data_IF_720246958199
#
_entry.id   IF_720246958199
#
_cell.length_a   1.000
_cell.length_b   1.000
_cell.length_c   1.000
_cell.angle_alpha   90.00
_cell.angle_beta   90.00
_cell.angle_gamma   90.00
#
_symmetry.space_group_name_H-M   'P 1'
#
loop_
_entity.id
_entity.type
_entity.pdbx_description
1 polymer ?
#
# COMPACT_ATOMS: atom_id res chain seq x y z
N UNK A 1 15.45 35.74 -74.15
CA UNK A 1 15.69 35.00 -73.54
C UNK A 1 15.42 35.26 -71.89
N UNK A 2 14.65 35.42 -71.22
CA UNK A 2 13.69 34.91 -70.63
C UNK A 2 13.42 33.40 -69.41
N UNK A 3 13.08 33.42 -68.53
CA UNK A 3 12.16 33.58 -68.22
C UNK A 3 11.91 34.23 -66.44
N UNK A 4 11.06 35.08 -66.66
CA UNK A 4 10.69 35.17 -64.44
C UNK A 4 9.91 34.17 -63.74
N UNK A 5 9.96 33.89 -62.20
CA UNK A 5 8.76 34.61 -61.86
C UNK A 5 8.97 33.10 -60.28
N UNK A 6 8.46 34.65 -59.23
CA UNK A 6 8.62 34.00 -57.94
C UNK A 6 7.86 32.64 -58.06
N UNK A 7 8.58 31.87 -56.55
CA UNK A 7 6.93 31.71 -55.55
C UNK A 7 8.07 31.50 -54.11
N UNK A 8 7.80 32.47 -53.04
CA UNK A 8 7.83 32.30 -51.83
C UNK A 8 6.58 31.27 -51.52
N UNK A 9 7.61 30.17 -50.45
CA UNK A 9 6.70 29.26 -49.66
C UNK A 9 7.53 29.40 -48.18
N UNK A 10 6.79 30.18 -47.32
CA UNK A 10 6.76 30.80 -45.89
C UNK A 10 6.69 28.63 -45.64
N UNK A 11 7.93 28.21 -44.78
CA UNK A 11 7.57 26.77 -44.08
C UNK A 11 7.69 26.75 -42.56
N UNK A 12 6.60 26.50 -42.33
CA UNK A 12 5.83 26.97 -40.75
C UNK A 12 7.14 26.07 -39.72
N UNK A 13 6.94 26.66 -38.63
CA UNK A 13 7.57 26.17 -37.51
C UNK A 13 7.30 24.84 -37.54
N UNK A 14 7.83 23.44 -37.82
CA UNK A 14 7.88 22.46 -37.36
C UNK A 14 8.02 22.44 -35.32
N UNK A 15 6.99 22.43 -34.68
CA UNK A 15 6.58 22.66 -33.05
C UNK A 15 7.68 21.01 -32.93
N UNK A 16 8.78 21.16 -31.77
CA UNK A 16 9.37 19.65 -31.58
C UNK A 16 8.87 19.52 -30.05
N UNK A 17 7.49 18.51 -31.22
CA UNK A 17 6.28 17.90 -30.51
C UNK A 17 6.80 16.72 -29.12
N UNK A 18 8.43 16.39 -29.94
CA UNK A 18 9.24 15.12 -29.61
C UNK A 18 9.91 15.29 -27.79
N UNK A 19 10.71 16.63 -27.56
CA UNK A 19 11.02 16.78 -26.73
C UNK A 19 10.28 17.13 -25.34
N UNK A 20 9.55 17.27 -24.73
CA UNK A 20 8.88 17.21 -23.83
C UNK A 20 8.33 15.55 -23.42
N UNK A 21 7.84 15.18 -24.38
CA UNK A 21 7.58 13.82 -24.41
C UNK A 21 8.78 12.83 -24.02
N UNK A 22 9.85 13.06 -25.04
CA UNK A 22 10.70 12.16 -24.24
C UNK A 22 11.52 12.77 -23.07
N UNK A 23 11.51 14.40 -22.55
CA UNK A 23 12.07 14.21 -21.32
C UNK A 23 11.32 13.53 -20.08
N UNK A 24 10.18 13.13 -19.94
CA UNK A 24 9.16 12.28 -18.73
C UNK A 24 9.58 10.96 -19.44
N UNK A 25 10.15 10.29 -20.53
CA UNK A 25 10.30 9.03 -20.48
C UNK A 25 11.68 8.97 -19.89
N UNK A 26 12.78 9.99 -19.53
CA UNK A 26 14.01 9.58 -19.38
C UNK A 26 14.17 9.88 -18.03
N UNK A 27 13.14 10.68 -17.08
CA UNK A 27 13.03 10.59 -16.00
C UNK A 27 12.05 9.38 -15.79
N UNK A 28 12.18 8.23 -14.97
CA UNK A 28 11.26 7.28 -14.88
C UNK A 28 10.37 7.58 -14.27
N UNK A 29 9.28 6.95 -14.11
CA UNK A 29 7.60 7.24 -14.25
C UNK A 29 7.64 7.48 -12.57
N UNK A 30 6.93 8.54 -12.12
CA UNK A 30 7.45 9.15 -10.62
C UNK A 30 6.50 8.01 -9.92
N UNK A 31 6.86 8.10 -8.66
CA UNK A 31 6.43 7.20 -7.70
C UNK A 31 5.77 8.12 -6.44
N UNK A 32 4.88 7.68 -5.95
CA UNK A 32 4.51 8.02 -4.23
C UNK A 32 4.30 7.68 -3.37
N UNK A 33 5.18 7.32 -2.44
CA UNK A 33 4.87 6.20 -1.54
C UNK A 33 3.89 6.73 -0.13
N UNK A 34 2.51 5.99 -0.05
CA UNK A 34 1.90 5.93 0.59
C UNK A 34 2.13 5.21 1.73
N UNK A 35 1.81 6.00 3.08
CA UNK A 35 2.25 5.39 4.45
C UNK A 35 0.53 5.00 4.86
N UNK A 36 0.15 3.91 5.42
CA UNK A 36 -0.80 3.46 5.49
C UNK A 36 -0.83 2.90 7.34
N UNK A 37 -1.56 3.32 8.23
CA UNK A 37 -1.67 3.06 9.54
C UNK A 37 -2.89 3.26 10.24
N UNK A 38 -2.80 2.46 11.20
CA UNK A 38 -3.75 2.35 11.99
C UNK A 38 -3.79 2.69 13.83
N UNK A 39 -4.80 3.48 14.10
CA UNK A 39 -5.14 4.12 15.15
C UNK A 39 -5.96 3.67 16.21
N UNK A 40 -6.09 2.24 17.17
CA UNK A 40 -7.35 2.42 17.93
C UNK A 40 -7.51 3.07 19.37
N UNK A 41 -8.03 4.01 18.94
CA UNK A 41 -8.83 4.87 19.78
C UNK A 41 -10.42 4.56 20.98
N UNK A 42 -10.27 4.76 22.42
CA UNK A 42 -11.00 4.58 23.06
C UNK A 42 -11.63 6.02 23.49
N UNK A 43 -13.08 6.09 23.29
CA UNK A 43 -13.75 7.85 23.42
C UNK A 43 -14.51 7.13 24.50
N UNK A 44 -14.27 8.00 25.36
CA UNK A 44 -14.77 8.07 27.25
C UNK A 44 -14.79 6.27 27.94
N UNK A 45 -14.01 5.81 27.15
CA UNK A 45 -14.28 4.09 28.04
C UNK A 45 -15.57 3.24 27.06
N UNK A 46 -16.00 4.18 26.41
CA UNK A 46 -17.46 3.15 26.59
C UNK A 46 -17.68 3.21 24.74
N UNK A 47 -17.00 3.59 23.53
CA UNK A 47 -16.76 3.59 22.39
C UNK A 47 -15.39 3.42 22.28
N UNK A 48 -15.26 2.03 21.73
CA UNK A 48 -14.48 1.95 20.57
C UNK A 48 -13.80 2.31 19.47
N UNK A 49 -13.12 2.73 18.60
CA UNK A 49 -13.01 3.64 17.22
C UNK A 49 -11.58 2.59 16.72
N UNK A 50 -12.10 2.72 15.55
CA UNK A 50 -10.81 2.00 14.36
C UNK A 50 -10.74 3.21 13.32
N UNK A 51 -9.23 3.78 13.58
CA UNK A 51 -9.10 4.76 12.51
C UNK A 51 -7.99 4.45 11.61
N UNK A 52 -8.03 4.50 10.49
CA UNK A 52 -6.97 3.86 9.66
C UNK A 52 -6.60 5.35 8.55
N UNK A 53 -5.13 5.79 9.03
CA UNK A 53 -5.13 7.20 8.62
C UNK A 53 -3.99 6.86 7.13
N UNK A 54 -3.90 7.69 6.43
CA UNK A 54 -2.79 7.74 4.86
C UNK A 54 -2.00 8.93 5.27
N UNK A 55 -1.11 9.01 5.28
CA UNK A 55 0.03 9.93 4.82
C UNK A 55 1.26 10.15 3.39
N UNK A 56 1.02 11.14 2.80
CA UNK A 56 2.50 11.13 1.75
C UNK A 56 3.90 10.77 2.40
N UNK A 57 4.52 9.64 1.95
CA UNK A 57 6.02 9.87 2.90
C UNK A 57 6.87 10.95 2.12
N UNK A 58 6.62 11.23 0.79
CA UNK A 58 7.19 12.19 -0.10
C UNK A 58 7.73 13.39 0.71
N UNK A 59 6.60 14.13 1.60
CA UNK A 59 7.11 15.05 2.03
C UNK A 59 7.23 15.28 3.56
N UNK A 60 8.82 15.11 3.91
CA UNK A 60 9.47 15.11 4.89
C UNK A 60 9.29 16.33 6.06
N UNK A 61 9.01 17.09 5.46
CA UNK A 61 9.03 18.18 6.17
C UNK A 61 7.39 18.33 6.93
N UNK A 62 6.33 17.89 6.25
CA UNK A 62 5.24 17.29 6.66
C UNK A 62 4.96 16.01 7.17
N UNK A 63 5.54 15.36 7.32
CA UNK A 63 5.10 13.83 7.72
C UNK A 63 5.21 13.79 9.22
N UNK A 64 5.75 14.84 10.29
CA UNK A 64 5.71 15.36 11.26
C UNK A 64 4.58 15.77 11.74
N UNK A 65 3.77 16.42 10.89
CA UNK A 65 2.49 17.65 11.21
C UNK A 65 1.41 16.76 11.07
N UNK A 66 -0.02 16.87 11.84
CA UNK A 66 -0.79 16.46 11.83
C UNK A 66 -2.22 16.78 10.74
N UNK A 67 -1.51 17.85 10.27
CA UNK A 67 -2.63 18.32 8.95
C UNK A 67 -2.49 17.19 7.74
N UNK A 68 -1.79 16.54 7.74
CA UNK A 68 -1.21 15.81 6.58
C UNK A 68 -1.02 14.49 6.72
N UNK A 69 -1.63 14.09 7.57
CA UNK A 69 -2.14 12.72 8.54
C UNK A 69 -3.80 12.56 7.63
N UNK A 70 -4.29 12.12 6.37
CA UNK A 70 -5.74 12.13 6.25
C UNK A 70 -5.97 10.43 6.65
N UNK A 71 -7.53 10.71 7.84
CA UNK A 71 -8.19 9.57 8.07
C UNK A 71 -9.19 9.09 7.18
N UNK A 72 -8.78 8.39 6.47
CA UNK A 72 -9.32 7.03 5.42
C UNK A 72 -10.59 6.31 5.83
N UNK A 73 -10.52 5.59 7.45
CA UNK A 73 -11.59 4.75 7.65
C UNK A 73 -11.96 5.18 9.09
N UNK A 74 -13.03 5.41 9.51
CA UNK A 74 -13.52 5.74 10.95
C UNK A 74 -14.74 5.39 11.41
N UNK A 75 -15.34 4.74 12.03
CA UNK A 75 -15.92 3.80 12.49
C UNK A 75 -15.73 3.20 14.15
N UNK A 76 -17.06 3.51 14.89
CA UNK A 76 -17.25 2.82 15.89
C UNK A 76 -17.64 1.42 15.65
N UNK A 77 -16.54 0.40 16.77
CA UNK A 77 -16.93 -1.09 16.86
C UNK A 77 -15.63 -1.18 17.43
N UNK A 78 -15.21 -2.92 17.61
CA UNK A 78 -14.30 -3.47 18.16
C UNK A 78 -13.65 -3.75 16.44
N UNK A 79 -12.32 -3.97 16.59
CA UNK A 79 -11.44 -4.69 15.82
C UNK A 79 -11.88 -5.99 15.92
N UNK A 80 -13.08 -6.54 14.75
CA UNK A 80 -13.34 -8.07 14.63
C UNK A 80 -12.65 -8.06 12.86
N UNK A 81 -12.64 -9.24 11.93
CA UNK A 81 -12.55 -9.24 10.75
C UNK A 81 -13.58 -9.09 10.12
N UNK A 82 -14.54 -9.80 10.17
CA UNK A 82 -16.14 -9.58 9.59
C UNK A 82 -16.06 -7.45 9.60
N UNK A 83 -16.09 -7.00 10.56
CA UNK A 83 -16.65 -5.59 10.71
C UNK A 83 -15.49 -5.00 9.44
N UNK A 84 -13.83 -5.64 9.48
CA UNK A 84 -13.11 -5.08 8.96
C UNK A 84 -12.97 -5.20 7.76
N UNK A 85 -13.24 -6.31 6.99
CA UNK A 85 -13.41 -6.74 5.88
C UNK A 85 -14.65 -5.98 4.73
N UNK A 86 -15.59 -5.76 5.63
CA UNK A 86 -16.97 -4.76 4.92
C UNK A 86 -16.68 -3.58 5.08
N UNK A 87 -15.66 -3.08 6.40
CA UNK A 87 -15.80 -1.46 6.22
C UNK A 87 -14.52 -1.06 5.81
N UNK A 88 -13.80 -1.97 5.25
CA UNK A 88 -12.39 -1.47 4.29
C UNK A 88 -12.29 -1.98 3.29
N UNK A 89 -13.29 -2.58 2.48
CA UNK A 89 -13.48 -2.78 1.45
C UNK A 89 -13.28 -1.88 0.31
N UNK A 90 -13.87 -0.41 0.45
CA UNK A 90 -13.56 0.25 -0.60
C UNK A 90 -12.13 0.79 -0.56
N UNK A 91 -11.83 1.11 0.65
CA UNK A 91 -10.43 1.13 0.66
C UNK A 91 -9.57 0.51 -0.06
N UNK A 92 -9.55 -1.06 0.71
CA UNK A 92 -8.59 -1.56 0.07
C UNK A 92 -9.46 -2.05 -1.69
N UNK A 93 -10.27 -1.84 -2.41
CA UNK A 93 -10.27 -1.49 -3.55
C UNK A 93 -9.42 -0.36 -4.46
N UNK A 94 -9.20 1.02 -3.96
CA UNK A 94 -8.95 1.92 -4.20
C UNK A 94 -7.40 1.80 -3.89
N UNK A 95 -6.75 1.57 -2.98
CA UNK A 95 -5.23 1.02 -2.74
C UNK A 95 -4.91 -0.07 -3.40
N UNK A 96 -5.52 -0.94 -4.13
CA UNK A 96 -5.18 -2.24 -4.88
C UNK A 96 -4.89 -1.18 -6.55
N UNK A 97 -6.25 -0.37 -6.82
CA UNK A 97 -5.99 0.29 -8.38
C UNK A 97 -4.85 1.28 -8.07
N UNK A 98 -4.54 2.42 -6.78
CA UNK A 98 -3.24 2.85 -7.41
C UNK A 98 -2.14 2.17 -7.30
N UNK A 99 -1.94 0.58 -6.48
CA UNK A 99 -0.85 -0.32 -6.69
C UNK A 99 -0.65 -0.41 -8.12
N UNK A 100 -1.81 -0.85 -8.45
CA UNK A 100 -1.71 -2.23 -9.83
C UNK A 100 -1.57 -0.94 -11.17
N UNK A 101 -2.60 0.05 -11.19
CA UNK A 101 -2.58 0.81 -12.62
C UNK A 101 -2.26 2.12 -12.02
N UNK A 102 -1.85 2.69 -10.69
CA UNK A 102 -1.31 4.35 -10.81
C UNK A 102 -2.71 5.30 -10.65
N UNK A 103 -2.50 6.50 -11.10
CA UNK A 103 -2.78 7.78 -11.15
C UNK A 103 -2.75 8.58 -11.88
N UNK A 104 -3.42 8.81 -12.98
CA UNK A 104 -3.25 9.99 -14.09
C UNK A 104 -3.44 11.28 -13.54
N UNK A 105 -2.10 12.34 -13.26
CA UNK A 105 -2.47 13.88 -12.81
C UNK A 105 -1.44 14.92 -13.36
N UNK A 106 -2.30 15.57 -14.27
CA UNK A 106 -1.73 16.63 -15.20
C UNK A 106 -0.72 15.74 -16.60
N UNK A 107 -1.75 14.97 -16.87
CA UNK A 107 -1.30 13.52 -17.86
C UNK A 107 0.30 12.65 -17.43
N UNK A 108 0.41 13.15 -16.37
CA UNK A 108 1.35 12.44 -16.02
C UNK A 108 1.29 10.79 -15.10
N UNK A 109 1.41 9.70 -15.66
CA UNK A 109 1.02 8.50 -14.65
C UNK A 109 2.05 8.63 -13.77
N UNK A 110 1.66 8.62 -12.17
CA UNK A 110 2.06 8.48 -11.13
C UNK A 110 1.83 6.87 -10.71
N UNK A 111 2.84 6.32 -10.35
CA UNK A 111 2.56 5.09 -9.56
C UNK A 111 2.94 5.31 -8.02
N UNK A 112 2.52 4.42 -7.76
CA UNK A 112 2.75 4.30 -5.96
C UNK A 112 3.06 2.79 -5.14
N UNK A 113 3.44 3.35 -4.36
CA UNK A 113 4.60 2.18 -2.96
C UNK A 113 3.63 2.25 -1.77
N UNK A 114 3.25 1.20 -1.68
CA UNK A 114 2.41 1.33 -0.49
C UNK A 114 3.08 0.78 1.07
N UNK A 115 3.05 1.36 2.12
CA UNK A 115 3.51 1.05 3.32
C UNK A 115 2.66 0.90 4.40
N UNK A 116 2.56 -0.44 5.10
CA UNK A 116 1.58 -0.62 6.27
C UNK A 116 2.42 -0.59 7.57
N UNK A 117 2.06 0.18 8.54
CA UNK A 117 2.14 0.08 9.64
C UNK A 117 1.16 -0.38 10.87
N UNK A 118 0.49 -1.17 10.95
CA UNK A 118 -0.40 -1.29 12.06
C UNK A 118 0.31 -2.03 13.24
N UNK A 119 -0.39 -1.61 14.46
CA UNK A 119 0.06 -2.51 15.73
C UNK A 119 0.04 -3.56 15.54
N UNK A 120 0.51 -5.11 16.10
CA UNK A 120 0.66 -6.52 15.87
C UNK A 120 -0.61 -6.87 15.85
N UNK A 121 -1.31 -6.45 16.78
CA UNK A 121 -3.32 -7.10 16.85
C UNK A 121 -4.27 -7.07 15.45
N UNK A 122 -3.91 -5.78 15.76
CA UNK A 122 -4.57 -5.57 13.83
C UNK A 122 -4.35 -5.84 12.79
N UNK A 123 -2.85 -5.71 12.57
CA UNK A 123 -1.92 -6.52 11.44
C UNK A 123 -2.42 -8.52 11.64
N UNK A 124 -2.49 -8.85 12.79
CA UNK A 124 -2.81 -10.45 12.64
C UNK A 124 -4.25 -10.56 12.35
N UNK A 125 -4.96 -9.82 12.54
CA UNK A 125 -6.47 -9.57 12.06
C UNK A 125 -6.77 -9.44 10.09
N UNK A 126 -6.03 -8.77 9.78
CA UNK A 126 -5.80 -8.30 8.22
C UNK A 126 -5.04 -8.95 8.15
N UNK A 127 -4.33 -10.46 8.24
CA UNK A 127 -3.65 -11.23 7.62
C UNK A 127 -4.58 -12.57 8.01
N UNK A 128 -5.56 -12.22 8.60
CA UNK A 128 -6.08 -13.48 8.80
C UNK A 128 -6.04 -14.78 9.71
N UNK A 129 -5.20 -14.10 11.33
CA UNK A 129 -4.50 -14.69 11.65
C UNK A 129 -5.50 -15.54 12.96
N UNK A 130 -4.61 -16.75 13.71
CA UNK A 130 -5.42 -16.91 14.99
C UNK A 130 -5.39 -16.73 16.20
N UNK A 131 -4.86 -15.62 16.26
CA UNK A 131 -5.23 -14.61 18.08
C UNK A 131 -3.28 -14.72 18.13
N UNK A 132 -3.66 -13.81 19.37
CA UNK A 132 -1.62 -14.05 19.86
C UNK A 132 -1.70 -15.30 20.53
N UNK A 133 -2.29 -15.57 20.53
CA UNK A 133 -2.42 -16.73 22.10
C UNK A 133 -1.75 -18.39 21.00
N UNK A 134 -2.32 -18.37 19.99
CA UNK A 134 -1.90 -19.70 19.12
C UNK A 134 -0.35 -19.54 19.36
N UNK A 135 -0.39 -21.41 19.20
CA UNK A 135 1.25 -21.88 19.05
C UNK A 135 2.40 -21.38 17.66
N UNK A 136 1.48 -20.72 16.76
CA UNK A 136 1.86 -20.20 15.62
C UNK A 136 1.64 -18.76 15.38
N UNK A 137 1.95 -17.38 15.63
CA UNK A 137 1.49 -16.32 16.05
C UNK A 137 2.50 -15.51 15.56
N UNK A 138 3.50 -15.37 14.43
CA UNK A 138 4.71 -14.98 13.45
C UNK A 138 4.00 -14.63 12.36
N UNK A 139 3.53 -13.36 12.18
CA UNK A 139 2.88 -13.06 10.41
C UNK A 139 4.17 -13.29 9.52
N UNK A 140 5.50 -13.69 9.79
CA UNK A 140 6.55 -13.40 8.71
C UNK A 140 6.87 -14.81 9.20
N UNK A 141 7.17 -15.70 9.80
CA UNK A 141 8.29 -16.76 10.09
C UNK A 141 7.45 -18.23 10.67
N UNK A 142 7.43 -19.12 10.51
CA UNK A 142 7.24 -20.00 10.38
C UNK A 142 7.33 -21.17 11.85
N UNK A 143 8.19 -20.31 12.86
CA UNK A 143 8.42 -20.63 14.00
C UNK A 143 7.28 -20.69 15.07
N UNK A 144 7.61 -21.81 15.68
CA UNK A 144 6.12 -21.88 16.75
C UNK A 144 6.97 -21.66 18.45
N UNK A 145 5.62 -21.41 19.19
CA UNK A 145 6.26 -21.42 20.44
C UNK A 145 7.15 -21.79 21.33
N UNK A 146 6.88 -22.89 21.13
CA UNK A 146 7.56 -24.04 21.58
C UNK A 146 8.88 -24.31 20.91
N UNK A 147 9.43 -23.20 20.37
CA UNK A 147 11.14 -22.93 19.59
C UNK A 147 11.26 -21.51 20.08
N UNK A 148 10.27 -21.17 20.90
CA UNK A 148 11.02 -19.54 21.51
C UNK A 148 12.41 -19.50 22.84
N UNK A 149 13.06 -19.10 22.37
CA UNK A 149 14.44 -19.08 23.29
C UNK A 149 15.24 -20.33 22.61
N UNK A 150 15.07 -20.82 22.25
CA UNK A 150 16.07 -21.47 20.53
C UNK A 150 16.91 -20.19 20.52
N UNK A 151 18.33 -20.94 20.77
CA UNK A 151 19.36 -19.58 20.46
C UNK A 151 20.29 -20.43 19.37
N UNK A 152 19.83 -21.21 18.67
CA UNK A 152 20.41 -22.53 17.63
C UNK A 152 19.46 -21.93 16.52
N UNK A 153 18.22 -22.17 16.74
CA UNK A 153 17.53 -21.86 15.43
C UNK A 153 17.35 -20.67 15.00
N UNK A 154 17.59 -20.61 13.71
CA UNK A 154 17.29 -19.34 12.81
C UNK A 154 16.57 -18.90 12.54
N UNK A 155 15.50 -17.46 12.79
CA UNK A 155 14.52 -17.06 12.65
C UNK A 155 14.62 -16.50 11.03
N UNK A 156 14.14 -17.28 10.25
CA UNK A 156 14.24 -16.76 8.78
C UNK A 156 12.59 -16.51 8.63
N UNK A 157 12.54 -14.89 7.86
CA UNK A 157 11.68 -14.68 7.14
C UNK A 157 11.14 -15.59 6.17
N UNK A 158 10.11 -16.17 5.70
CA UNK A 158 9.94 -17.31 4.99
C UNK A 158 8.44 -17.22 4.71
N UNK A 159 7.29 -16.74 4.57
CA UNK A 159 6.16 -16.81 4.09
C UNK A 159 6.06 -15.69 3.69
N UNK A 160 5.04 -15.97 2.34
CA UNK A 160 4.83 -15.64 1.24
C UNK A 160 3.35 -15.44 1.34
N UNK A 161 2.97 -13.96 0.70
CA UNK A 161 1.67 -13.23 0.62
C UNK A 161 1.08 -14.34 -0.56
N UNK A 162 1.80 -14.33 -1.58
CA UNK A 162 0.81 -15.42 -2.76
C UNK A 162 0.31 -16.66 -2.31
N UNK A 163 1.29 -17.25 -1.50
CA UNK A 163 0.84 -18.59 -0.62
C UNK A 163 -0.75 -18.55 0.29
N UNK A 164 -0.69 -17.04 0.85
CA UNK A 164 -2.35 -16.89 1.80
C UNK A 164 -3.07 -16.21 0.55
N UNK A 165 -2.89 -16.32 -0.14
CA UNK A 165 -3.87 -15.72 -1.24
C UNK A 165 -4.42 -17.35 -1.75
N UNK A 166 -3.42 -17.60 -2.67
CA UNK A 166 -3.87 -19.26 -2.68
C UNK A 166 -4.78 -20.20 -1.80
N UNK A 167 -4.36 -20.15 -0.66
CA UNK A 167 -4.95 -21.11 0.44
C UNK A 167 -4.04 -20.47 1.91
N UNK A 168 -5.73 -20.37 2.25
CA UNK A 168 -5.38 -19.49 3.78
C UNK A 168 -4.89 -20.14 4.67
N UNK A 169 -4.47 -21.63 4.92
CA UNK A 169 -4.27 -21.83 5.88
C UNK A 169 -3.09 -22.86 5.23
N UNK A 170 -2.16 -22.31 3.90
CA UNK A 170 -0.94 -22.76 3.78
C UNK A 170 -0.38 -22.81 5.23
N UNK A 171 -0.37 -21.21 6.11
CA UNK A 171 0.49 -21.48 6.80
C UNK A 171 0.00 -21.79 8.03
N UNK A 172 0.62 -22.14 9.12
CA UNK A 172 -0.16 -22.72 10.56
C UNK A 172 0.01 -21.20 11.15
N UNK A 173 -1.34 -21.28 11.99
CA UNK A 173 -1.89 -20.11 12.24
C UNK A 173 -2.60 -18.69 11.39
N UNK A 174 -2.50 -19.39 10.62
CA UNK A 174 -3.73 -18.22 9.71
C UNK A 174 -4.63 -19.40 8.83
N UNK A 175 -5.80 -18.79 9.45
CA UNK A 175 -7.21 -19.29 9.11
C UNK A 175 -8.15 -18.85 8.43
N UNK A 176 -8.38 -17.35 8.13
CA UNK A 176 -8.83 -16.69 6.92
C UNK A 176 -8.05 -16.03 5.81
N UNK A 177 -8.79 -15.59 4.55
CA UNK A 177 -8.06 -14.63 3.72
C UNK A 177 -7.43 -13.08 3.97
N UNK A 178 -6.40 -12.62 3.88
CA UNK A 178 -5.72 -11.37 4.26
C UNK A 178 -6.81 -10.60 3.51
N UNK A 179 -7.30 -9.83 4.27
CA UNK A 179 -7.56 -8.21 4.36
C UNK A 179 -7.03 -7.48 2.79
N UNK A 180 -5.70 -7.65 3.41
CA UNK A 180 -4.90 -6.82 2.35
C UNK A 180 -3.69 -7.28 1.85
N UNK A 181 -4.41 -8.06 0.72
CA UNK A 181 -3.07 -8.58 0.32
C UNK A 181 -1.77 -8.49 -0.28
N UNK A 182 -2.02 -6.69 -0.34
CA UNK A 182 -1.13 -6.14 -0.76
C UNK A 182 0.33 -5.77 0.46
N UNK A 183 -0.09 -6.33 1.00
CA UNK A 183 1.27 -6.30 2.70
C UNK A 183 2.25 -6.98 2.17
N UNK A 184 3.40 -6.45 2.10
CA UNK A 184 4.69 -7.96 1.54
C UNK A 184 5.04 -8.54 3.35
N UNK A 185 4.91 -9.69 2.67
CA UNK A 185 5.73 -10.55 3.91
C UNK A 185 7.04 -11.42 3.93
N UNK A 186 7.15 -11.01 2.37
CA UNK A 186 8.99 -11.18 1.82
C UNK A 186 9.79 -9.74 1.99
N UNK A 187 11.22 -10.55 3.08
CA UNK A 187 11.91 -9.42 2.75
C UNK A 187 13.45 -9.69 2.91
#
# INVERSE_FOLDING_TARGET
>A
MDVNTETQVNQSEEVDIDDELIVQKVVGAPIIHLWIFEDGRNVRKKVKHVMITIAILDDKHTLNQPNYHYTTVLYPGCEDYESLLNITAPLYRDLKNLKDQGLLINNIKWNFQLYFSFDWKFLAICLGFNGVHSKNFCPWCTISKSQQGDLFKKWNINKEMGKLVEKSNYYKGHSRKPLFDMIPLDH
#
